data_IF_169012764960
#
_entry.id   IF_169012764960
#
_cell.length_a   1.000
_cell.length_b   1.000
_cell.length_c   1.000
_cell.angle_alpha   90.00
_cell.angle_beta   90.00
_cell.angle_gamma   90.00
#
_symmetry.space_group_name_H-M   'P 1'
#
loop_
_entity.id
_entity.type
_entity.pdbx_description
1 polymer ?
#
# COMPACT_ATOMS: atom_id res chain seq x y z
N UNK A 1 -5.88 1.79 8.14
CA UNK A 1 -4.79 2.04 8.05
C UNK A 1 -3.34 1.52 8.20
N UNK A 2 -2.55 2.54 7.92
CA UNK A 2 -0.91 1.05 8.25
C UNK A 2 0.33 2.45 7.70
N UNK A 3 0.88 1.80 7.43
CA UNK A 3 2.28 2.57 6.87
C UNK A 3 2.57 1.71 5.87
N UNK A 4 3.06 1.92 4.96
CA UNK A 4 3.62 1.76 3.68
C UNK A 4 4.80 1.70 3.41
N UNK A 5 5.97 0.70 4.25
CA UNK A 5 7.04 0.62 4.48
C UNK A 5 8.12 -0.10 3.32
N UNK A 6 7.43 -0.72 2.03
CA UNK A 6 8.38 -1.26 1.08
C UNK A 6 7.22 -1.37 -0.27
N UNK A 7 7.83 -1.48 -1.23
CA UNK A 7 7.48 -1.40 -2.65
C UNK A 7 8.23 -1.84 -3.57
N UNK A 8 7.39 -3.28 -4.01
CA UNK A 8 8.63 -4.29 -5.03
C UNK A 8 7.81 -4.02 -5.60
N UNK A 9 9.02 -4.18 -7.10
CA UNK A 9 8.58 -4.22 -8.66
C UNK A 9 8.88 -5.60 -9.02
N UNK A 10 8.43 -7.16 -8.67
CA UNK A 10 9.54 -7.93 -9.34
C UNK A 10 9.02 -7.85 -10.71
N UNK A 11 9.36 -8.65 -11.78
CA UNK A 11 9.34 -8.58 -13.37
C UNK A 11 8.19 -8.74 -13.54
N UNK A 12 7.01 -8.87 -13.09
CA UNK A 12 5.41 -8.17 -13.30
C UNK A 12 5.11 -7.66 -12.20
N UNK A 13 4.81 -6.26 -12.16
CA UNK A 13 3.45 -6.13 -11.29
C UNK A 13 4.19 -5.17 -10.02
N UNK A 14 3.44 -4.83 -9.25
CA UNK A 14 4.33 -4.27 -8.21
C UNK A 14 3.10 -4.83 -6.57
N UNK A 15 3.98 -4.69 -5.51
CA UNK A 15 3.65 -5.30 -4.43
C UNK A 15 3.86 -4.47 -3.02
N UNK A 16 2.52 -4.15 -2.70
CA UNK A 16 2.73 -2.93 -1.63
C UNK A 16 2.62 -3.88 -0.35
N UNK A 17 3.98 -3.22 0.57
CA UNK A 17 3.99 -4.12 1.82
C UNK A 17 3.61 -2.86 2.94
N UNK A 18 2.61 -3.04 3.41
CA UNK A 18 1.89 -2.15 4.65
C UNK A 18 1.74 -2.83 6.39
N UNK A 19 2.23 -2.35 7.11
CA UNK A 19 2.39 -2.32 8.35
C UNK A 19 1.23 -2.28 8.77
N UNK A 20 0.08 -2.91 9.28
CA UNK A 20 -0.85 -2.55 10.12
C UNK A 20 -0.99 -3.09 11.65
N UNK A 21 -0.54 -2.74 12.69
CA UNK A 21 -0.24 -3.35 13.56
C UNK A 21 0.81 -4.38 13.99
N UNK A 22 0.42 -5.41 14.44
CA UNK A 22 1.76 -6.43 13.90
C UNK A 22 2.10 -6.86 13.00
N UNK A 23 1.11 -6.76 11.96
CA UNK A 23 1.11 -7.54 10.48
C UNK A 23 1.05 -6.89 9.45
N UNK A 24 2.37 -7.22 8.46
CA UNK A 24 2.39 -6.76 7.30
C UNK A 24 1.37 -7.84 6.67
N UNK A 25 1.08 -6.22 5.59
CA UNK A 25 0.30 -7.21 4.25
C UNK A 25 0.42 -6.73 3.28
N UNK A 26 0.56 -7.83 1.74
CA UNK A 26 0.95 -7.27 0.82
C UNK A 26 0.15 -7.72 -0.35
N UNK A 27 -0.19 -6.66 -0.69
CA UNK A 27 -0.66 -6.25 -1.26
C UNK A 27 -0.72 -5.99 -2.82
N UNK A 28 -0.96 -6.97 -4.21
CA UNK A 28 -0.42 -7.02 -5.62
C UNK A 28 -1.03 -6.11 -6.40
N UNK A 29 -0.78 -5.76 -7.43
CA UNK A 29 -1.41 -5.02 -8.17
C UNK A 29 0.01 -5.61 -9.70
N UNK A 30 -1.02 -5.68 -11.28
CA UNK A 30 -0.13 -5.52 -12.31
C UNK A 30 0.54 -4.33 -12.75
N UNK A 31 -0.10 -3.48 -11.91
CA UNK A 31 1.31 -1.85 -12.45
C UNK A 31 0.34 -0.90 -11.52
N UNK A 32 1.48 -0.22 -11.66
CA UNK A 32 1.06 1.12 -10.61
C UNK A 32 0.02 2.10 -11.32
N UNK A 33 0.12 1.95 -12.22
CA UNK A 33 -1.15 2.96 -13.35
C UNK A 33 -2.53 2.23 -12.91
N UNK A 34 -2.71 0.90 -12.47
CA UNK A 34 -3.63 0.46 -11.95
C UNK A 34 -4.31 0.89 -10.46
N UNK A 35 -3.44 1.47 -9.66
CA UNK A 35 -3.66 1.85 -8.55
C UNK A 35 -3.90 3.26 -8.34
N UNK A 36 -4.97 3.40 -7.76
CA UNK A 36 -5.35 5.40 -7.84
C UNK A 36 -4.14 5.36 -6.19
N UNK A 37 -3.46 6.39 -6.30
CA UNK A 37 -2.42 7.14 -5.18
C UNK A 37 -3.46 8.38 -5.40
N UNK A 38 -3.98 8.74 -4.11
CA UNK A 38 -4.11 10.34 -3.56
C UNK A 38 -3.13 11.12 -2.53
N UNK A 39 -2.70 12.16 -2.29
CA UNK A 39 -2.01 12.39 -1.34
C UNK A 39 -2.90 13.65 -0.71
N UNK A 40 -3.30 13.80 0.76
CA UNK A 40 -3.69 14.51 2.07
C UNK A 40 -2.43 15.03 2.66
N UNK A 41 -1.19 15.11 2.00
CA UNK A 41 -0.47 15.79 2.71
C UNK A 41 0.39 16.79 1.73
N UNK A 42 0.58 17.77 2.31
CA UNK A 42 1.47 18.84 1.30
C UNK A 42 3.01 18.63 0.90
N UNK A 43 3.16 17.31 1.71
CA UNK A 43 4.74 16.87 1.12
C UNK A 43 4.55 15.83 0.64
N UNK A 44 3.76 14.95 -0.48
CA UNK A 44 3.87 13.75 -1.33
C UNK A 44 3.91 13.94 -2.38
N UNK A 45 4.66 15.04 -2.68
CA UNK A 45 5.06 15.52 -3.77
C UNK A 45 6.11 14.44 -4.45
N UNK A 46 6.07 13.49 -5.23
CA UNK A 46 7.40 12.69 -5.54
C UNK A 46 6.47 11.17 -5.86
N UNK A 47 7.12 10.53 -6.85
CA UNK A 47 7.15 9.11 -7.80
C UNK A 47 7.02 8.71 -6.85
N UNK A 48 6.48 7.25 -6.94
CA UNK A 48 6.38 5.92 -6.29
C UNK A 48 6.79 5.43 -6.68
N UNK A 49 8.54 5.20 -6.54
CA UNK A 49 9.20 4.12 -6.91
C UNK A 49 9.18 2.82 -6.24
N UNK A 50 10.01 2.02 -7.00
CA UNK A 50 10.57 0.40 -6.24
C UNK A 50 11.55 0.71 -5.47
N UNK A 51 11.42 -0.43 -4.17
CA UNK A 51 12.58 -0.13 -3.13
C UNK A 51 11.46 -0.11 -1.96
N UNK A 52 12.83 0.09 -0.87
CA UNK A 52 12.35 -0.03 0.37
C UNK A 52 12.03 1.51 0.89
N UNK A 53 10.94 2.27 1.57
CA UNK A 53 10.30 3.62 1.82
C UNK A 53 11.27 3.62 2.67
N UNK A 54 12.16 5.04 2.50
CA UNK A 54 12.77 5.79 3.59
C UNK A 54 12.31 6.70 4.57
N UNK A 55 11.32 7.18 4.31
CA UNK A 55 10.08 7.89 4.63
C UNK A 55 9.21 7.29 5.44
N UNK A 56 8.56 7.11 6.71
CA UNK A 56 7.37 6.45 6.92
C UNK A 56 6.08 7.14 6.39
N UNK A 57 5.32 6.59 5.13
CA UNK A 57 3.99 7.27 4.57
C UNK A 57 2.99 6.62 5.62
N UNK A 58 2.09 7.46 6.21
CA UNK A 58 0.81 7.05 6.89
C UNK A 58 -0.22 6.67 5.47
N UNK A 59 -1.07 5.63 5.42
CA UNK A 59 -1.58 4.96 4.29
C UNK A 59 -2.80 4.22 4.51
N UNK A 60 -3.66 5.10 4.28
CA UNK A 60 -4.76 3.70 4.10
C UNK A 60 -5.10 3.58 2.95
N UNK A 61 -5.91 1.69 2.97
CA UNK A 61 -5.38 1.32 1.51
C UNK A 61 -7.10 0.44 1.52
N UNK A 62 -7.61 0.76 0.20
CA UNK A 62 -8.43 0.22 -0.35
C UNK A 62 -8.25 -1.05 -1.27
N UNK A 63 -8.73 -2.43 -0.97
CA UNK A 63 -7.88 -3.61 -1.65
C UNK A 63 -9.16 -4.52 -1.66
N UNK A 64 -8.91 -5.31 -2.81
CA UNK A 64 -10.06 -6.52 -3.15
C UNK A 64 -9.49 -7.54 -2.25
N UNK A 65 -10.06 -8.18 -1.03
CA UNK A 65 -8.90 -8.89 -0.39
C UNK A 65 -9.07 -10.81 -1.37
N UNK A 66 -8.12 -11.53 -1.35
CA UNK A 66 -7.72 -12.42 -1.67
C UNK A 66 -8.40 -13.83 -1.02
N UNK A 67 -9.15 -14.49 -2.00
CA UNK A 67 -9.98 -15.85 -1.30
C UNK A 67 -8.69 -16.53 -0.65
N UNK A 68 -9.62 -16.97 0.84
CA UNK A 68 -8.71 -17.65 1.65
C UNK A 68 -8.03 -18.62 0.96
N UNK A 69 -6.60 -19.07 0.63
CA UNK A 69 -6.08 -20.59 0.03
C UNK A 69 -4.81 -20.22 0.43
N UNK A 70 -4.62 -22.10 0.84
CA UNK A 70 -3.51 -22.55 1.65
C UNK A 70 -2.21 -22.03 0.92
N UNK A 71 -1.48 -21.14 0.82
CA UNK A 71 -0.12 -20.88 0.53
C UNK A 71 -0.56 -19.42 -0.64
N UNK A 72 -1.33 -18.44 -0.12
CA UNK A 72 -2.01 -17.60 -0.74
C UNK A 72 -0.78 -16.34 -0.82
N UNK A 73 0.14 -16.25 -1.76
CA UNK A 73 1.23 -15.05 -1.72
C UNK A 73 0.99 -13.75 -1.31
N UNK A 74 -0.46 -13.67 -1.29
CA UNK A 74 -0.96 -11.84 -0.92
C UNK A 74 -1.98 -11.90 -0.45
N UNK A 75 -2.29 -10.88 0.15
CA UNK A 75 -3.78 -10.55 1.06
C UNK A 75 -5.02 -10.07 0.17
N UNK A 76 -4.26 -9.56 -0.96
CA UNK A 76 -5.20 -9.07 -1.88
C UNK A 76 -5.07 -8.21 -3.29
N UNK A 77 -5.33 -7.78 -3.89
CA UNK A 77 -5.23 -6.95 -4.39
C UNK A 77 -5.85 -5.43 -3.92
N UNK A 78 -4.74 -4.09 -4.61
CA UNK A 78 -4.81 -3.10 -4.42
C UNK A 78 -5.41 -2.17 -5.12
N UNK A 79 -6.06 -1.14 -5.11
CA UNK A 79 -6.94 -0.66 -6.06
C UNK A 79 -6.63 0.91 -5.45
N UNK A 80 -6.70 1.24 -4.45
CA UNK A 80 -6.41 2.84 -3.74
C UNK A 80 -5.64 3.10 -2.54
N UNK A 81 -4.51 3.84 -2.72
CA UNK A 81 -3.49 4.24 -1.78
C UNK A 81 -3.99 5.44 -1.56
N UNK A 82 -4.16 6.00 -0.26
CA UNK A 82 -4.25 7.26 0.14
C UNK A 82 -2.91 7.64 0.91
N UNK A 83 -2.31 9.05 0.86
CA UNK A 83 -1.06 8.93 1.63
C UNK A 83 -1.86 10.13 2.79
N UNK A 84 -1.83 9.68 3.81
CA UNK A 84 -2.87 10.64 5.12
C UNK A 84 -1.27 10.80 5.99
N UNK A 85 -2.10 12.13 6.77
CA UNK A 85 -1.32 13.04 7.94
C UNK A 85 -1.08 11.51 9.07
N UNK A 86 0.06 11.54 10.01
CA UNK A 86 0.02 10.38 10.60
C UNK A 86 -1.36 10.49 11.54
N UNK A 87 -1.53 11.97 12.23
CA UNK A 87 -2.98 12.39 13.19
C UNK A 87 -4.51 11.77 12.65
N UNK A 88 -4.23 11.48 11.14
CA UNK A 88 -5.69 10.99 10.93
C UNK A 88 -6.58 10.10 11.14
N UNK A 89 -7.57 10.49 12.01
CA UNK A 89 -8.54 9.56 12.22
C UNK A 89 -9.42 9.07 11.03
N UNK A 90 -9.68 7.90 11.14
CA UNK A 90 -10.07 7.35 10.50
C UNK A 90 -11.37 6.75 10.87
N UNK A 91 -12.86 7.43 11.06
CA UNK A 91 -13.94 7.51 11.47
C UNK A 91 -14.54 5.65 10.97
N UNK A 92 -14.88 4.81 11.64
CA UNK A 92 -14.91 3.30 11.45
C UNK A 92 -16.58 3.18 11.47
#
# INVERSE_FOLDING_TARGET
RGTLVRVECPNQGVVLHVKSGERVFKLHNAAFENIQFTSYTPNVGGEISCGARMSARHVVVTYRAAMPKAGAKFDGEALVVDFVPEDLEVEN
#
